data_IF_568190903386
#
_entry.id   IF_568190903386
#
_cell.length_a   1.000
_cell.length_b   1.000
_cell.length_c   1.000
_cell.angle_alpha   90.00
_cell.angle_beta   90.00
_cell.angle_gamma   90.00
#
_symmetry.space_group_name_H-M   'P 1'
#
loop_
_entity.id
_entity.type
_entity.pdbx_description
1 polymer ?
#
# COMPACT_ATOMS: atom_id res chain seq x y z
N UNK A 1 12.10 -10.82 6.27
CA UNK A 1 11.71 -12.59 6.26
C UNK A 1 10.78 -11.88 5.18
N UNK A 2 11.07 -12.15 3.97
CA UNK A 2 10.51 -12.23 2.38
C UNK A 2 9.72 -13.10 2.01
N UNK A 3 9.26 -14.20 3.13
CA UNK A 3 8.62 -15.67 3.37
C UNK A 3 7.07 -15.32 3.58
N UNK A 4 7.28 -14.31 4.98
CA UNK A 4 5.86 -14.15 6.20
C UNK A 4 4.93 -13.47 4.66
N UNK A 5 5.79 -12.37 4.38
CA UNK A 5 5.40 -11.40 3.61
C UNK A 5 4.35 -12.04 2.71
N UNK A 6 5.09 -12.54 1.60
CA UNK A 6 4.57 -13.59 0.68
C UNK A 6 3.25 -14.33 0.91
N UNK A 7 3.43 -14.99 2.18
CA UNK A 7 1.78 -15.88 2.56
C UNK A 7 1.06 -14.57 2.94
N UNK A 8 1.48 -13.74 3.70
CA UNK A 8 0.58 -12.49 4.06
C UNK A 8 -0.20 -12.12 2.62
N UNK A 9 0.34 -11.71 1.73
CA UNK A 9 -0.25 -11.24 0.07
C UNK A 9 -1.26 -12.90 -0.10
N UNK A 10 -0.59 -13.83 -0.35
CA UNK A 10 -1.48 -14.61 -0.67
C UNK A 10 -2.74 -14.82 0.03
N UNK A 11 -2.98 -14.89 1.82
CA UNK A 11 -4.06 -14.85 2.70
C UNK A 11 -4.62 -13.32 1.86
N UNK A 12 -4.31 -12.46 1.58
CA UNK A 12 -4.97 -11.40 1.03
C UNK A 12 -5.91 -11.29 0.06
N UNK A 13 -5.34 -11.95 -0.80
CA UNK A 13 -5.68 -12.92 -1.87
C UNK A 13 -6.80 -13.57 -2.06
N UNK A 14 -6.63 -14.18 -1.33
CA UNK A 14 -7.61 -15.57 -0.81
C UNK A 14 -8.96 -14.68 -0.36
N UNK A 15 -8.97 -13.51 0.61
CA UNK A 15 -10.05 -12.72 1.26
C UNK A 15 -10.67 -12.22 0.50
N UNK A 16 -10.26 -11.93 -1.31
CA UNK A 16 -10.52 -10.73 -2.18
C UNK A 16 -12.03 -10.51 -2.24
N UNK A 17 -12.92 -11.14 -2.06
CA UNK A 17 -14.54 -10.81 -2.19
C UNK A 17 -14.76 -10.50 -0.43
N UNK A 18 -14.16 -10.48 0.78
CA UNK A 18 -14.87 -9.85 1.64
C UNK A 18 -13.15 -10.19 2.48
N UNK A 19 -12.59 -8.96 2.00
CA UNK A 19 -11.09 -8.54 2.54
C UNK A 19 -11.20 -7.84 4.17
N UNK A 20 -12.22 -8.55 5.11
CA UNK A 20 -11.83 -7.83 6.75
C UNK A 20 -10.26 -8.52 7.58
N UNK A 21 -10.21 -7.28 8.76
CA UNK A 21 -9.18 -8.22 9.52
C UNK A 21 -9.26 -9.38 10.18
N UNK A 22 -10.60 -9.83 10.14
CA UNK A 22 -11.23 -11.12 11.17
C UNK A 22 -11.18 -12.02 10.04
N UNK A 23 -11.23 -12.54 8.27
CA UNK A 23 -10.55 -12.87 7.45
C UNK A 23 -9.11 -12.74 7.84
N UNK A 24 -8.61 -12.53 7.27
CA UNK A 24 -7.33 -12.44 7.47
C UNK A 24 -6.28 -12.65 8.42
N UNK A 25 -6.64 -12.67 10.33
CA UNK A 25 -6.46 -13.52 11.07
C UNK A 25 -7.40 -14.83 10.59
N UNK A 26 -8.22 -15.50 10.72
CA UNK A 26 -8.55 -16.65 10.29
C UNK A 26 -7.48 -17.41 9.23
N UNK A 27 -7.11 -16.82 8.17
CA UNK A 27 -6.21 -17.48 7.09
C UNK A 27 -4.46 -17.34 7.73
N UNK A 28 -4.09 -16.42 8.84
CA UNK A 28 -2.87 -16.63 9.37
C UNK A 28 -3.03 -17.49 10.46
N UNK A 29 -3.68 -17.96 11.00
CA UNK A 29 -4.04 -19.00 11.96
C UNK A 29 -4.23 -20.36 11.27
N UNK A 30 -4.44 -20.35 9.90
CA UNK A 30 -4.81 -21.38 9.26
C UNK A 30 -3.52 -21.55 8.41
N UNK A 31 -2.96 -20.87 7.79
CA UNK A 31 -1.67 -21.15 7.24
C UNK A 31 -0.80 -21.92 7.59
N UNK A 32 -0.69 -23.42 6.60
CA UNK A 32 0.36 -24.26 6.69
C UNK A 32 1.96 -23.86 6.12
N UNK A 33 1.94 -22.82 5.65
CA UNK A 33 3.21 -22.14 5.66
C UNK A 33 4.39 -20.96 6.32
N UNK A 34 3.40 -21.10 7.62
CA UNK A 34 3.99 -19.89 8.18
C UNK A 34 4.37 -20.80 9.58
N UNK A 35 5.68 -20.42 10.29
CA UNK A 35 6.11 -21.00 11.24
C UNK A 35 5.26 -20.22 12.41
N UNK A 36 5.08 -20.78 13.64
CA UNK A 36 4.77 -20.81 15.10
C UNK A 36 4.99 -19.00 15.20
N UNK A 37 6.76 -18.80 15.21
CA UNK A 37 7.17 -17.88 15.03
C UNK A 37 6.73 -16.85 14.12
N UNK A 38 6.40 -17.10 13.02
CA UNK A 38 5.88 -16.16 11.75
C UNK A 38 4.56 -15.47 11.99
N UNK A 39 3.65 -16.71 12.27
CA UNK A 39 2.52 -16.42 12.83
C UNK A 39 2.10 -15.55 13.92
N UNK A 40 2.80 -15.69 15.16
CA UNK A 40 2.97 -14.54 16.33
C UNK A 40 3.33 -13.39 15.37
N UNK A 41 4.37 -13.23 15.07
CA UNK A 41 4.83 -11.87 14.43
C UNK A 41 3.44 -11.30 13.40
N UNK A 42 2.80 -12.09 12.73
CA UNK A 42 1.77 -11.29 11.65
C UNK A 42 0.70 -11.10 12.40
N UNK A 43 0.19 -12.38 14.39
CA UNK A 43 -0.80 -11.38 14.93
C UNK A 43 -0.33 -10.23 15.50
N UNK A 44 0.90 -9.98 16.18
CA UNK A 44 1.34 -8.57 16.58
C UNK A 44 0.65 -7.28 15.66
N UNK A 45 1.07 -7.89 14.03
CA UNK A 45 1.61 -6.91 13.41
C UNK A 45 -0.71 -6.47 13.14
N UNK A 46 -1.01 -7.27 13.05
CA UNK A 46 -2.17 -7.31 12.69
C UNK A 46 -3.70 -6.74 13.96
N UNK A 47 -2.66 -7.16 15.37
CA UNK A 47 -3.61 -6.22 16.41
C UNK A 47 -3.18 -5.18 16.61
N UNK A 48 -1.35 -4.45 15.71
CA UNK A 48 -1.09 -2.93 15.98
C UNK A 48 -2.53 -2.38 14.76
N UNK A 49 -2.61 -3.32 13.68
CA UNK A 49 -3.05 -2.75 12.46
C UNK A 49 -4.76 -2.69 13.13
N UNK A 50 -5.37 -3.66 13.78
CA UNK A 50 -6.94 -3.18 14.57
C UNK A 50 -6.86 -1.76 15.51
N UNK A 51 -5.45 -1.43 15.96
CA UNK A 51 -5.80 -0.12 16.99
C UNK A 51 -5.91 0.56 15.97
N UNK A 52 -5.64 0.84 14.73
CA UNK A 52 -5.29 2.44 14.01
C UNK A 52 -6.67 1.77 12.86
N UNK A 53 -7.35 0.59 12.85
CA UNK A 53 -8.57 0.47 12.33
C UNK A 53 -9.63 -0.29 12.70
N UNK A 54 -9.88 0.91 13.95
CA UNK A 54 -10.88 0.35 14.96
C UNK A 54 -12.25 -0.52 14.08
N UNK A 55 -11.86 -0.72 13.32
CA UNK A 55 -13.42 -1.51 12.91
C UNK A 55 -13.59 -1.75 11.45
N UNK A 56 -12.95 -3.32 10.64
CA UNK A 56 -13.14 -3.72 9.57
C UNK A 56 -14.05 -3.25 8.28
N UNK A 57 -14.94 -3.15 9.37
CA UNK A 57 -16.23 -2.40 8.37
C UNK A 57 -16.34 -1.14 8.50
N UNK A 58 -15.63 -0.38 9.55
CA UNK A 58 -15.67 1.00 9.18
C UNK A 58 -14.75 1.80 8.04
N UNK A 59 -13.61 0.91 7.89
CA UNK A 59 -13.14 1.34 6.69
C UNK A 59 -14.00 1.36 5.63
N UNK A 60 -14.38 0.32 5.42
CA UNK A 60 -15.37 0.72 4.24
C UNK A 60 -16.64 1.49 3.96
N UNK A 61 -17.54 1.70 5.15
CA UNK A 61 -17.98 2.85 5.34
C UNK A 61 -17.21 4.40 5.16
N UNK A 62 -16.09 4.39 5.36
CA UNK A 62 -15.32 5.77 5.07
C UNK A 62 -15.09 5.95 3.28
N UNK A 63 -14.95 4.70 2.47
CA UNK A 63 -14.88 4.26 1.21
C UNK A 63 -16.09 5.16 0.43
N UNK A 64 -16.11 5.91 0.09
CA UNK A 64 -17.12 6.86 -0.46
C UNK A 64 -16.95 7.66 -1.43
N UNK A 65 -18.04 7.97 -2.32
CA UNK A 65 -17.24 8.66 -3.41
C UNK A 65 -17.44 10.31 -2.95
N UNK A 66 -16.33 11.02 -3.32
CA UNK A 66 -16.17 12.39 -3.09
C UNK A 66 -15.09 12.88 -1.69
N UNK A 67 -15.03 11.71 -0.83
CA UNK A 67 -14.44 11.50 0.28
C UNK A 67 -12.98 11.99 0.06
N UNK A 68 -12.29 12.73 0.57
CA UNK A 68 -10.67 12.65 1.42
C UNK A 68 -10.81 11.91 2.61
N UNK A 69 -10.10 10.69 1.97
CA UNK A 69 -9.27 10.25 3.29
C UNK A 69 -7.35 10.64 3.66
N UNK A 70 -7.47 10.56 4.73
CA UNK A 70 -5.64 10.94 5.03
C UNK A 70 -5.74 9.74 5.85
N UNK A 71 -4.29 9.02 5.65
CA UNK A 71 -3.56 8.03 6.27
C UNK A 71 -2.74 8.80 6.44
N UNK A 72 -1.95 8.66 7.85
CA UNK A 72 -0.65 9.38 8.40
C UNK A 72 -0.03 8.29 9.02
N UNK A 73 1.33 7.72 8.72
CA UNK A 73 2.07 6.98 8.96
C UNK A 73 3.28 7.22 9.97
N UNK A 74 3.18 8.58 10.29
CA UNK A 74 4.54 9.38 11.15
C UNK A 74 3.65 9.48 12.46
N UNK A 75 4.05 7.98 13.13
CA UNK A 75 4.14 7.91 14.50
C UNK A 75 5.43 7.35 14.95
N UNK A 76 6.03 7.76 15.98
CA UNK A 76 7.03 8.09 16.75
C UNK A 76 7.56 7.07 17.58
N UNK A 77 6.36 6.21 17.54
CA UNK A 77 5.98 4.83 18.35
C UNK A 77 6.14 3.59 16.84
N UNK A 78 6.02 4.08 15.87
CA UNK A 78 6.24 2.66 14.81
C UNK A 78 7.46 2.75 14.37
N UNK A 79 7.87 1.33 13.97
CA UNK A 79 9.37 1.23 13.43
C UNK A 79 9.02 1.47 12.31
N UNK A 80 10.23 1.69 11.52
CA UNK A 80 9.44 2.32 9.98
C UNK A 80 9.23 1.11 9.25
N UNK A 81 9.93 -0.27 9.05
CA UNK A 81 9.52 -1.75 9.12
C UNK A 81 7.94 -1.49 8.50
N UNK A 82 7.63 -1.29 10.17
CA UNK A 82 6.31 -1.78 10.74
C UNK A 82 5.23 -0.59 9.97
N UNK A 83 5.19 0.29 9.95
CA UNK A 83 5.04 1.37 9.00
C UNK A 83 4.50 0.80 7.77
N UNK A 84 5.69 0.72 7.17
CA UNK A 84 5.82 -0.28 5.35
C UNK A 84 4.99 -0.88 5.42
N UNK A 85 4.69 -1.82 6.24
CA UNK A 85 3.93 -3.15 6.13
C UNK A 85 2.46 -2.59 6.35
N UNK A 86 1.98 -1.69 7.12
CA UNK A 86 0.61 -0.95 7.13
C UNK A 86 0.69 -0.71 5.97
N UNK A 87 1.35 0.14 5.38
CA UNK A 87 1.03 0.67 4.05
C UNK A 87 0.80 -0.04 3.30
N UNK A 88 1.60 -1.17 3.19
CA UNK A 88 0.87 -1.85 2.02
C UNK A 88 -0.49 -2.72 1.97
N UNK A 89 -1.07 -3.13 3.44
CA UNK A 89 -1.99 -3.61 3.79
C UNK A 89 -3.21 -2.26 3.38
N UNK A 90 -3.01 -1.28 3.59
CA UNK A 90 -3.88 -0.50 3.56
C UNK A 90 -4.38 0.04 1.96
N UNK A 91 -3.09 0.07 1.37
CA UNK A 91 -3.09 0.33 -0.01
C UNK A 91 -3.60 -0.81 -0.81
N UNK A 92 -3.33 -2.16 -0.67
CA UNK A 92 -4.09 -3.34 -1.10
C UNK A 92 -5.96 -3.43 -0.86
N UNK A 93 -5.94 -3.18 0.83
CA UNK A 93 -7.48 -3.02 0.82
C UNK A 93 -7.84 -1.69 0.15
N UNK A 94 -7.64 -0.22 -0.15
CA UNK A 94 -7.95 0.40 -0.78
C UNK A 94 -7.75 0.13 -2.20
N UNK A 95 -7.31 -0.81 -2.68
CA UNK A 95 -7.41 -0.68 -4.15
C UNK A 95 -8.60 -1.91 -4.39
N UNK A 96 -8.89 -3.28 -3.43
CA UNK A 96 -9.49 -4.22 -3.95
C UNK A 96 -10.97 -3.56 -3.90
N UNK A 97 -11.40 -2.57 -3.23
CA UNK A 97 -12.94 -1.91 -3.34
C UNK A 97 -13.34 -1.74 -4.70
N UNK A 98 -13.80 -2.23 -5.78
CA UNK A 98 -13.68 -1.99 -7.10
C UNK A 98 -14.98 -1.12 -7.13
N UNK A 99 -16.83 -1.44 -6.25
CA UNK A 99 -17.77 -0.92 -6.03
C UNK A 99 -18.30 -0.30 -4.80
N UNK A 100 -19.35 0.60 -5.33
CA UNK A 100 -19.78 0.82 -3.96
C UNK A 100 -21.16 1.21 -4.07
N UNK A 101 -21.81 0.65 -3.21
CA UNK A 101 -23.53 0.56 -3.77
C UNK A 101 -24.10 0.50 -5.06
N UNK A 102 -23.18 -0.75 -5.45
CA UNK A 102 -23.45 -1.43 -6.91
C UNK A 102 -22.76 -0.22 -8.00
N UNK A 103 -21.96 0.92 -7.63
CA UNK A 103 -21.62 1.92 -8.87
C UNK A 103 -20.43 1.70 -8.93
N UNK A 104 -19.00 2.04 -9.72
CA UNK A 104 -18.13 1.58 -9.80
C UNK A 104 -17.45 2.81 -9.18
N UNK A 105 -16.28 2.40 -8.22
CA UNK A 105 -15.79 3.26 -7.22
C UNK A 105 -14.46 3.69 -7.77
N UNK A 106 -14.12 4.58 -8.08
CA UNK A 106 -12.83 5.02 -8.95
C UNK A 106 -12.16 5.92 -7.68
N UNK A 107 -10.67 5.76 -7.53
CA UNK A 107 -9.73 6.16 -6.01
C UNK A 107 -8.90 6.94 -7.37
N UNK A 108 -8.39 8.09 -6.32
CA UNK A 108 -7.11 8.91 -6.30
C UNK A 108 -6.35 8.52 -5.12
N UNK A 109 -5.45 7.84 -5.52
CA UNK A 109 -3.94 7.56 -4.28
C UNK A 109 -3.15 8.63 -4.17
N UNK A 110 -2.66 9.24 -3.23
CA UNK A 110 -1.69 9.91 -3.33
C UNK A 110 -0.14 9.44 -2.11
N UNK A 111 1.12 9.07 -2.86
CA UNK A 111 1.90 9.31 -2.33
C UNK A 111 2.41 10.12 -1.49
N UNK A 112 2.38 11.51 -0.95
CA UNK A 112 3.16 12.22 -0.45
C UNK A 112 4.67 12.31 0.41
N UNK A 113 5.37 12.63 -0.15
CA UNK A 113 6.64 12.39 0.30
C UNK A 113 7.59 11.53 0.28
N UNK A 114 7.25 10.41 -0.78
CA UNK A 114 7.52 9.02 -1.22
C UNK A 114 9.05 9.08 -1.48
N UNK A 115 9.77 10.07 -0.93
CA UNK A 115 11.30 9.40 -0.75
C UNK A 115 11.15 8.59 0.12
N UNK A 116 10.43 9.10 1.47
CA UNK A 116 10.93 8.97 2.63
C UNK A 116 10.83 7.36 2.46
N UNK A 117 10.17 6.55 2.07
CA UNK A 117 9.70 5.13 2.18
C UNK A 117 10.28 4.33 0.88
N UNK A 118 10.36 4.81 -0.29
CA UNK A 118 10.58 4.47 -1.83
C UNK A 118 11.96 3.61 -1.33
N UNK A 119 13.30 3.71 -0.51
CA UNK A 119 14.23 2.81 -0.39
C UNK A 119 13.88 1.15 -0.27
N UNK A 120 13.07 0.65 0.58
CA UNK A 120 12.35 -0.65 0.86
C UNK A 120 11.66 -0.89 -0.41
N UNK A 121 12.81 -2.13 -1.17
CA UNK A 121 12.26 -2.72 -2.48
C UNK A 121 10.78 -4.01 -2.52
N UNK A 122 10.72 -4.33 -1.06
CA UNK A 122 9.29 -5.08 -1.16
C UNK A 122 7.92 -4.09 -1.18
N UNK A 123 8.09 -2.85 -0.61
CA UNK A 123 7.04 -1.62 -1.22
C UNK A 123 7.04 -1.28 -2.04
N UNK A 124 8.21 -1.39 -2.58
CA UNK A 124 8.19 -0.71 -4.22
C UNK A 124 8.14 -1.35 -5.21
N UNK A 125 7.66 -2.97 -4.78
CA UNK A 125 7.63 -4.23 -5.63
C UNK A 125 5.99 -4.15 -5.44
N UNK A 126 5.33 -3.38 -4.08
CA UNK A 126 3.90 -3.77 -3.98
C UNK A 126 3.25 -2.29 -4.72
N UNK A 127 3.70 -1.50 -4.69
CA UNK A 127 3.64 0.03 -5.34
C UNK A 127 3.77 -0.10 -6.99
N UNK A 128 4.51 -0.90 -8.05
CA UNK A 128 4.88 -1.05 -8.86
C UNK A 128 3.49 -2.15 -9.23
N UNK A 129 3.20 -2.90 -8.09
CA UNK A 129 2.02 -4.09 -8.58
C UNK A 129 0.95 -3.76 -8.61
N UNK A 130 0.81 -2.66 -7.85
CA UNK A 130 -0.53 -2.00 -7.78
C UNK A 130 -0.85 -0.62 -8.67
N UNK A 131 0.38 0.00 -8.92
CA UNK A 131 -0.03 0.70 -10.82
C UNK A 131 0.11 -0.13 -11.85
N UNK A 132 0.42 -1.18 -11.82
CA UNK A 132 0.31 -2.38 -12.69
C UNK A 132 -1.43 -2.64 -13.05
N UNK A 133 -2.14 -2.76 -11.71
CA UNK A 133 -3.46 -3.61 -11.77
C UNK A 133 -4.52 -2.41 -11.73
N UNK A 134 -3.67 -0.85 -11.84
CA UNK A 134 -4.38 0.44 -11.33
C UNK A 134 -5.76 0.18 -12.70
N UNK A 135 -5.34 0.24 -13.80
CA UNK A 135 -6.53 0.21 -14.97
C UNK A 135 -7.47 -0.19 -14.63
N UNK A 136 -7.54 -1.49 -13.88
CA UNK A 136 -8.68 -2.92 -13.64
C UNK A 136 -9.10 -2.37 -12.57
N UNK A 137 -8.60 -1.47 -11.98
CA UNK A 137 -9.47 -1.48 -10.50
C UNK A 137 -10.03 0.01 -9.83
N UNK A 138 -9.99 0.74 -11.29
CA UNK A 138 -10.70 1.80 -11.23
C UNK A 138 -9.43 2.90 -10.35
N UNK A 139 -8.03 2.86 -10.25
CA UNK A 139 -7.33 3.28 -9.18
C UNK A 139 -6.51 4.63 -10.45
N UNK A 140 -6.35 5.56 -9.88
CA UNK A 140 -5.64 6.74 -10.22
C UNK A 140 -4.22 7.10 -9.14
N UNK A 141 -3.22 6.76 -9.55
CA UNK A 141 -2.04 6.99 -8.32
C UNK A 141 -1.36 7.94 -8.84
N UNK A 142 -0.73 8.86 -8.00
CA UNK A 142 0.50 10.12 -7.93
C UNK A 142 1.20 10.00 -7.05
N UNK A 143 2.63 10.44 -7.00
CA UNK A 143 3.57 9.99 -6.24
C UNK A 143 4.31 11.43 -6.24
N UNK A 144 4.68 11.68 -5.06
CA UNK A 144 4.83 13.25 -4.94
C UNK A 144 6.32 13.07 -4.25
N UNK A 145 7.44 13.50 -4.79
CA UNK A 145 8.53 13.30 -3.70
C UNK A 145 9.56 14.55 -4.39
N UNK A 146 10.16 14.91 -3.25
CA UNK A 146 10.82 16.19 -3.06
C UNK A 146 12.51 15.72 -3.75
N UNK A 147 12.81 14.23 -3.41
CA UNK A 147 14.21 13.67 -4.02
C UNK A 147 13.93 12.79 -4.81
N UNK A 148 14.05 13.30 -6.30
CA UNK A 148 13.40 12.45 -7.45
C UNK A 148 14.73 11.18 -7.54
N UNK A 149 16.06 11.11 -7.10
CA UNK A 149 17.02 10.41 -7.05
C UNK A 149 16.44 9.04 -6.21
N UNK A 150 15.69 9.08 -5.29
CA UNK A 150 15.36 8.13 -4.25
C UNK A 150 14.12 7.35 -4.60
N UNK A 151 13.62 7.53 -6.04
CA UNK A 151 12.39 7.30 -6.80
C UNK A 151 13.02 5.87 -7.86
N UNK A 152 12.99 4.57 -7.35
CA UNK A 152 12.64 3.49 -8.48
C UNK A 152 12.27 3.95 -9.89
N UNK A 153 13.64 4.14 -10.85
CA UNK A 153 13.57 4.14 -12.22
C UNK A 153 12.30 3.35 -13.10
N UNK A 154 11.94 2.13 -12.04
CA UNK A 154 10.94 1.27 -12.54
C UNK A 154 9.36 2.47 -12.64
N UNK A 155 9.16 2.69 -10.84
CA UNK A 155 8.51 3.49 -11.09
C UNK A 155 7.98 4.88 -12.32
N UNK A 156 9.31 5.53 -12.36
CA UNK A 156 9.31 6.73 -13.56
C UNK A 156 8.64 6.18 -14.40
N UNK A 157 9.34 5.18 -14.99
CA UNK A 157 8.77 4.42 -16.61
C UNK A 157 7.19 4.38 -16.52
N UNK A 158 6.73 3.91 -15.34
CA UNK A 158 5.41 3.31 -15.18
C UNK A 158 4.69 4.47 -15.46
N UNK A 159 5.28 5.97 -15.10
CA UNK A 159 4.17 7.27 -15.03
C UNK A 159 4.27 7.59 -16.23
N UNK A 160 2.60 7.43 -16.59
CA UNK A 160 2.15 8.23 -17.65
C UNK A 160 2.64 9.87 -17.84
N UNK A 161 2.65 10.86 -16.71
CA UNK A 161 3.01 12.05 -16.51
C UNK A 161 4.30 12.22 -15.68
N UNK A 162 4.63 13.23 -16.02
CA UNK A 162 5.48 13.57 -14.99
C UNK A 162 5.77 14.81 -15.16
N UNK A 163 5.49 15.33 -13.56
CA UNK A 163 5.55 17.04 -13.51
C UNK A 163 6.73 17.33 -12.71
N UNK A 164 7.26 18.31 -12.90
CA UNK A 164 8.40 18.50 -12.62
C UNK A 164 8.95 20.06 -12.25
N UNK A 165 8.85 20.79 -11.09
CA UNK A 165 8.99 22.13 -10.31
C UNK A 165 10.17 22.47 -9.83
N UNK A 166 11.04 23.21 -10.58
CA UNK A 166 12.21 23.74 -9.97
C UNK A 166 13.17 22.56 -9.74
N UNK A 167 14.47 22.81 -11.18
CA UNK A 167 15.17 22.00 -10.84
C UNK A 167 16.63 22.83 -11.15
N UNK A 168 16.73 22.34 -9.77
CA UNK A 168 18.80 22.73 -9.79
C UNK A 168 19.72 21.95 -10.09
N UNK A 169 19.62 20.61 -10.21
CA UNK A 169 20.54 19.24 -10.21
C UNK A 169 20.36 19.03 -11.90
N UNK A 170 21.38 18.94 -12.33
CA UNK A 170 21.58 18.28 -13.94
C UNK A 170 21.30 16.55 -13.82
N UNK A 171 21.69 16.15 -12.89
CA UNK A 171 21.44 14.68 -12.23
C UNK A 171 20.03 14.57 -12.46
N UNK A 172 19.12 15.05 -11.55
CA UNK A 172 17.75 14.88 -11.40
C UNK A 172 17.27 14.62 -12.66
N UNK A 173 17.84 15.72 -13.50
CA UNK A 173 16.93 16.24 -15.17
C UNK A 173 17.69 14.20 -15.72
N UNK A 174 18.64 13.90 -15.39
CA UNK A 174 19.16 12.81 -16.67
C UNK A 174 18.31 11.53 -16.21
N UNK A 175 18.27 11.48 -14.31
CA UNK A 175 17.45 10.32 -13.83
C UNK A 175 16.22 9.52 -14.31
N UNK A 176 14.98 11.09 -14.25
CA UNK A 176 13.56 11.53 -14.97
C UNK A 176 13.63 11.03 -16.49
N UNK A 177 14.72 11.42 -17.50
CA UNK A 177 14.28 11.35 -18.72
C UNK A 177 14.91 9.93 -19.00
N UNK A 178 14.94 9.00 -18.38
CA UNK A 178 15.52 7.62 -18.75
C UNK A 178 13.92 7.26 -19.01
#
# INVERSE_FOLDING_TARGET
DSTYIKELKQIMKACRNDMSLVNIRNGVANSNHMSSSQRSLAEQKLDFAEEYITDGNKLQQYLKPGRLIIVDLRDEFIEKDEALGLFVVMLNIFSSVMRVDGQAFNKFIVFDEAHKYMNNKELVSSITTAIREMRHKGVSIMIASQDPMSLPTEIIELSSIVVMHRFSSPAWVKHVQK
#
